data_IF_250018875550
#
_entry.id   IF_250018875550
#
_cell.length_a   1.000
_cell.length_b   1.000
_cell.length_c   1.000
_cell.angle_alpha   90.00
_cell.angle_beta   90.00
_cell.angle_gamma   90.00
#
_symmetry.space_group_name_H-M   'P 1'
#
loop_
_entity.id
_entity.type
_entity.pdbx_description
1 polymer ?
#
# COMPACT_ATOMS: atom_id res chain seq x y z
N UNK A 1 -21.59 0.91 -5.44
CA UNK A 1 -20.78 -0.03 -6.36
C UNK A 1 -19.21 0.62 -6.35
N UNK A 2 -18.46 0.74 -5.90
CA UNK A 2 -16.91 1.27 -6.05
C UNK A 2 -15.97 0.14 -6.02
N UNK A 3 -16.30 -0.49 -7.14
CA UNK A 3 -15.42 -1.53 -7.73
C UNK A 3 -14.37 -1.23 -8.36
N UNK A 4 -13.39 -0.26 -7.44
CA UNK A 4 -12.05 0.34 -7.93
C UNK A 4 -11.62 -0.35 -9.05
N UNK A 5 -11.53 0.58 -10.13
CA UNK A 5 -10.65 -0.45 -11.69
C UNK A 5 -9.08 -0.31 -10.39
N UNK A 6 -8.55 -2.27 -11.33
CA UNK A 6 -7.63 -2.31 -11.22
C UNK A 6 -6.34 -1.60 -11.00
N UNK A 7 -5.64 -1.21 -9.84
CA UNK A 7 -4.34 -0.20 -9.64
C UNK A 7 -3.39 -0.45 -10.74
N UNK A 8 -3.18 0.81 -11.61
CA UNK A 8 -2.73 0.59 -12.89
C UNK A 8 -1.28 0.45 -12.61
N UNK A 9 -0.64 0.05 -13.40
CA UNK A 9 0.50 -0.47 -13.46
C UNK A 9 1.63 0.84 -13.59
N UNK A 10 2.21 0.97 -12.72
CA UNK A 10 3.79 1.97 -12.67
C UNK A 10 4.65 1.43 -13.25
N UNK A 11 5.72 2.23 -13.83
CA UNK A 11 6.40 2.33 -14.44
C UNK A 11 7.09 3.60 -14.03
N UNK A 12 8.60 3.22 -13.59
CA UNK A 12 9.61 4.54 -13.02
C UNK A 12 10.74 4.36 -14.09
N UNK A 13 11.16 4.88 -15.52
CA UNK A 13 12.11 5.82 -16.02
C UNK A 13 13.52 5.60 -15.25
N UNK A 14 14.35 5.07 -15.73
CA UNK A 14 15.71 5.54 -15.20
C UNK A 14 16.29 4.98 -13.93
N UNK A 15 15.14 3.95 -13.12
CA UNK A 15 15.36 3.68 -11.65
C UNK A 15 16.56 3.02 -11.55
N UNK A 16 17.16 2.34 -12.75
CA UNK A 16 18.57 1.64 -12.73
C UNK A 16 19.40 2.86 -13.54
N UNK A 17 20.28 3.34 -13.38
CA UNK A 17 21.47 3.80 -14.11
C UNK A 17 22.26 3.51 -14.75
N UNK A 18 23.69 4.10 -14.93
CA UNK A 18 24.89 3.65 -15.38
C UNK A 18 25.15 2.12 -15.55
N UNK A 19 24.34 1.56 -16.56
CA UNK A 19 24.26 0.60 -16.88
C UNK A 19 24.95 -0.06 -17.86
N UNK A 20 26.00 -0.52 -17.59
CA UNK A 20 27.30 -0.79 -18.52
C UNK A 20 27.43 -2.41 -18.71
N UNK A 21 27.60 -2.68 -19.99
CA UNK A 21 27.75 -4.36 -20.46
C UNK A 21 29.53 -4.17 -20.69
N UNK A 22 30.14 -2.99 -20.06
CA UNK A 22 31.49 -3.04 -20.34
C UNK A 22 32.63 -3.20 -19.41
N UNK A 23 33.08 -4.44 -19.06
CA UNK A 23 34.00 -5.09 -18.76
C UNK A 23 35.22 -3.35 -20.01
N UNK A 24 36.58 -2.80 -19.45
CA UNK A 24 37.41 -2.43 -20.30
C UNK A 24 38.09 -3.12 -21.54
N UNK A 25 37.59 -4.32 -21.99
CA UNK A 25 38.08 -5.36 -22.88
C UNK A 25 37.47 -5.18 -24.11
N UNK A 26 37.80 -5.11 -25.35
CA UNK A 26 37.32 -5.15 -26.26
C UNK A 26 36.02 -6.19 -26.61
N UNK A 27 35.43 -5.98 -27.14
CA UNK A 27 34.54 -7.55 -27.89
C UNK A 27 33.55 -7.93 -26.74
N UNK A 28 33.30 -6.88 -25.78
CA UNK A 28 31.80 -7.55 -24.95
C UNK A 28 31.13 -5.99 -25.24
N UNK A 29 30.69 -5.28 -26.22
CA UNK A 29 29.53 -4.71 -26.31
C UNK A 29 28.23 -4.76 -26.81
N UNK A 30 28.33 -6.17 -27.27
CA UNK A 30 26.98 -6.94 -27.99
C UNK A 30 26.55 -8.04 -26.99
N UNK A 31 26.70 -7.87 -25.61
CA UNK A 31 25.99 -8.91 -24.58
C UNK A 31 25.08 -8.33 -23.90
N UNK A 32 24.46 -9.07 -23.87
CA UNK A 32 22.51 -9.04 -23.39
C UNK A 32 22.68 -8.92 -22.04
N UNK A 33 22.22 -7.65 -21.01
CA UNK A 33 22.05 -7.47 -20.14
C UNK A 33 20.89 -7.81 -19.78
N UNK A 34 20.59 -8.35 -18.65
CA UNK A 34 19.15 -9.13 -17.46
C UNK A 34 19.54 -8.74 -16.12
N UNK A 35 18.43 -7.66 -16.17
CA UNK A 35 18.05 -7.75 -13.78
C UNK A 35 18.04 -8.50 -13.72
N UNK A 36 17.89 -8.95 -12.36
CA UNK A 36 17.33 -10.26 -11.94
C UNK A 36 17.27 -9.57 -10.27
N UNK A 37 15.75 -9.29 -9.82
CA UNK A 37 15.05 -8.53 -8.95
C UNK A 37 14.49 -9.99 -8.46
N UNK A 38 14.66 -9.48 -7.08
CA UNK A 38 13.72 -10.88 -5.98
C UNK A 38 13.59 -10.01 -4.34
N UNK A 39 12.26 -10.44 -4.19
CA UNK A 39 11.84 -9.80 -2.78
C UNK A 39 12.44 -11.12 -1.91
N UNK A 40 12.83 -9.65 -0.77
CA UNK A 40 13.91 -10.52 0.18
C UNK A 40 13.21 -10.04 1.89
N UNK A 41 12.59 -9.08 1.86
CA UNK A 41 11.60 -8.73 2.82
C UNK A 41 10.52 -8.38 2.53
N UNK A 42 9.83 -7.77 3.70
CA UNK A 42 8.33 -7.28 3.83
C UNK A 42 7.07 -8.24 3.36
N UNK A 43 6.05 -7.48 3.02
CA UNK A 43 4.90 -7.47 2.91
C UNK A 43 4.88 -8.16 1.03
N UNK A 44 4.49 -9.55 1.04
CA UNK A 44 4.64 -10.37 -0.39
C UNK A 44 3.15 -9.82 -0.88
N UNK A 45 2.28 -9.71 -0.43
CA UNK A 45 0.80 -9.13 -1.24
C UNK A 45 0.94 -8.42 -1.78
N UNK A 46 1.56 -7.26 -2.12
CA UNK A 46 1.44 -5.96 -2.38
C UNK A 46 0.84 -6.12 -3.87
N UNK A 47 1.39 -6.69 -4.64
CA UNK A 47 1.58 -6.21 -6.10
C UNK A 47 0.26 -7.35 -6.93
N UNK A 48 -0.10 -6.77 -7.80
CA UNK A 48 -1.26 -7.72 -8.56
C UNK A 48 -0.05 -8.20 -9.41
N UNK A 49 -0.40 -9.78 -9.77
CA UNK A 49 0.41 -10.39 -11.00
C UNK A 49 1.72 -11.11 -10.27
N UNK A 50 2.81 -11.69 -10.83
CA UNK A 50 3.95 -12.46 -10.54
C UNK A 50 5.14 -11.41 -10.07
N UNK A 51 4.82 -9.96 -10.63
CA UNK A 51 6.91 -9.67 -10.96
C UNK A 51 6.71 -7.76 -11.12
N UNK A 52 7.61 -7.84 -10.17
CA UNK A 52 8.45 -6.20 -9.96
C UNK A 52 9.64 -6.60 -10.96
N UNK A 53 9.40 -5.92 -12.00
CA UNK A 53 10.74 -6.56 -12.79
C UNK A 53 11.78 -4.87 -13.32
N UNK A 54 13.14 -4.84 -13.52
CA UNK A 54 13.58 -4.13 -14.17
C UNK A 54 14.39 -4.32 -15.74
N UNK A 55 13.66 -3.51 -16.75
CA UNK A 55 13.80 -4.12 -18.43
C UNK A 55 15.20 -3.11 -18.22
N UNK A 56 15.85 -3.97 -19.56
CA UNK A 56 17.41 -3.30 -19.89
C UNK A 56 17.64 -1.53 -19.85
N UNK A 57 17.23 -1.11 -20.36
CA UNK A 57 16.70 -0.10 -20.26
C UNK A 57 16.98 0.92 -18.67
N UNK A 58 16.74 0.03 -17.81
CA UNK A 58 16.67 0.40 -16.61
C UNK A 58 15.48 0.73 -15.80
N UNK A 59 14.37 0.58 -16.23
CA UNK A 59 12.82 0.65 -16.30
C UNK A 59 12.30 -0.16 -15.20
N UNK A 60 12.20 0.84 -13.89
CA UNK A 60 11.06 -0.17 -12.77
C UNK A 60 9.48 -0.55 -13.09
N UNK A 61 9.20 -1.73 -13.49
CA UNK A 61 7.62 -1.78 -13.58
C UNK A 61 7.18 -2.81 -12.90
N UNK A 62 6.13 -2.21 -12.51
CA UNK A 62 5.52 -3.22 -11.30
C UNK A 62 3.98 -2.89 -11.19
N UNK A 63 2.77 -3.43 -10.61
CA UNK A 63 1.35 -2.93 -10.36
C UNK A 63 1.10 -3.20 -9.20
N UNK A 64 0.74 -2.47 -8.25
CA UNK A 64 -0.28 -2.86 -6.90
C UNK A 64 -1.22 -3.33 -6.72
N UNK A 65 -1.59 -4.50 -6.17
CA UNK A 65 -2.29 -4.93 -5.96
C UNK A 65 -3.49 -3.78 -5.29
N UNK A 66 -4.76 -3.83 -5.56
CA UNK A 66 -6.12 -3.17 -4.73
C UNK A 66 -5.88 -3.34 -3.32
N UNK A 67 -6.22 -2.18 -2.49
CA UNK A 67 -6.76 -1.99 -1.37
C UNK A 67 -5.19 -2.69 -0.35
N UNK A 68 -4.24 -3.32 -0.95
CA UNK A 68 -2.61 -3.38 -0.14
C UNK A 68 -2.05 -2.10 0.08
N UNK A 69 -1.56 -1.97 1.15
CA UNK A 69 -0.60 -1.36 1.82
C UNK A 69 0.99 -2.00 2.63
N UNK A 70 1.82 -1.08 2.98
CA UNK A 70 2.93 -1.95 3.63
C UNK A 70 4.04 -1.28 2.41
N UNK A 71 5.21 -2.25 2.85
CA UNK A 71 6.63 -2.13 2.06
C UNK A 71 7.05 -3.77 1.79
N UNK A 72 7.67 -3.85 0.65
CA UNK A 72 8.65 -4.47 0.26
C UNK A 72 9.53 -4.73 -0.27
N UNK A 73 10.67 -5.59 -0.03
CA UNK A 73 12.21 -5.53 0.53
C UNK A 73 12.78 -5.92 -0.85
N UNK A 74 13.74 -6.13 -1.86
CA UNK A 74 14.02 -6.19 -2.98
C UNK A 74 15.60 -6.22 -2.87
N UNK A 75 16.23 -7.56 -3.30
CA UNK A 75 17.50 -7.73 -4.01
C UNK A 75 17.26 -7.39 -5.43
N UNK A 76 18.48 -6.37 -6.25
CA UNK A 76 18.72 -6.92 -7.56
C UNK A 76 20.36 -6.30 -7.70
N UNK A 77 20.39 -7.82 -9.33
CA UNK A 77 21.78 -7.40 -9.91
C UNK A 77 21.46 -7.75 -11.40
N UNK A 78 22.74 -7.35 -11.92
CA UNK A 78 22.31 -7.58 -13.32
C UNK A 78 23.50 -8.43 -14.00
N UNK A 79 23.08 -9.24 -14.75
CA UNK A 79 23.82 -10.41 -15.32
C UNK A 79 23.71 -9.73 -16.91
N UNK A 80 25.28 -10.43 -17.21
CA UNK A 80 25.41 -10.26 -19.39
C UNK A 80 25.43 -11.75 -19.61
N UNK A 81 25.13 -12.11 -20.73
CA UNK A 81 25.19 -13.19 -21.36
C UNK A 81 26.73 -13.89 -21.87
N UNK A 82 27.84 -12.87 -20.97
CA UNK A 82 29.64 -13.64 -21.30
C UNK A 82 29.35 -15.01 -20.48
N UNK A 83 30.69 -15.48 -20.73
CA UNK A 83 30.92 -16.45 -19.78
C UNK A 83 31.85 -16.18 -18.52
N UNK A 84 31.24 -16.82 -17.72
CA UNK A 84 31.76 -16.79 -16.22
C UNK A 84 32.70 -17.83 -15.65
N UNK A 85 33.62 -17.96 -15.65
CA UNK A 85 34.71 -18.92 -14.90
C UNK A 85 34.57 -19.22 -13.19
N UNK A 86 33.57 -17.82 -12.53
CA UNK A 86 33.19 -18.50 -11.29
C UNK A 86 31.58 -17.97 -10.77
N UNK A 87 30.93 -18.79 -10.16
CA UNK A 87 29.76 -18.02 -10.31
C UNK A 87 29.30 -16.90 -8.77
N UNK A 88 31.02 -16.63 -7.92
CA UNK A 88 30.70 -15.70 -7.00
C UNK A 88 31.18 -14.22 -7.52
N UNK A 89 32.08 -14.44 -9.00
CA UNK A 89 32.97 -13.12 -9.21
C UNK A 89 34.29 -13.38 -8.56
N UNK A 90 34.55 -14.38 -7.93
CA UNK A 90 35.70 -14.41 -7.37
C UNK A 90 37.14 -14.15 -7.54
N UNK A 91 37.94 -12.93 -7.59
CA UNK A 91 38.99 -12.64 -8.15
C UNK A 91 40.10 -13.92 -7.79
N UNK A 92 39.98 -14.10 -6.45
CA UNK A 92 40.91 -15.62 -6.31
C UNK A 92 40.82 -16.67 -7.21
N UNK A 93 40.06 -16.98 -7.76
CA UNK A 93 39.28 -18.09 -9.19
C UNK A 93 40.87 -18.41 -9.79
N UNK A 94 41.91 -19.35 -9.46
CA UNK A 94 43.22 -19.36 -10.09
C UNK A 94 42.64 -20.56 -11.10
N UNK A 95 42.14 -19.84 -12.25
CA UNK A 95 42.12 -20.39 -13.53
C UNK A 95 42.91 -20.20 -14.68
N UNK A 96 44.08 -20.09 -15.45
CA UNK A 96 44.95 -20.00 -16.52
C UNK A 96 43.88 -18.95 -17.02
N UNK A 97 43.94 -17.55 -17.22
CA UNK A 97 42.71 -16.61 -17.79
C UNK A 97 42.03 -15.43 -16.79
N UNK A 98 41.99 -14.44 -17.28
CA UNK A 98 41.68 -13.33 -16.10
C UNK A 98 39.80 -13.59 -15.58
N UNK A 99 39.98 -13.18 -14.36
CA UNK A 99 38.64 -13.68 -13.61
C UNK A 99 37.68 -13.06 -14.76
N UNK A 100 36.81 -13.62 -15.28
CA UNK A 100 35.62 -13.36 -16.55
C UNK A 100 33.99 -13.73 -14.92
N UNK A 101 33.73 -12.96 -14.80
CA UNK A 101 32.41 -12.42 -13.78
C UNK A 101 31.10 -12.05 -14.88
N UNK A 102 29.92 -12.07 -14.97
CA UNK A 102 29.11 -11.93 -15.91
C UNK A 102 28.21 -11.52 -14.76
N UNK A 103 28.45 -10.72 -13.84
CA UNK A 103 27.25 -10.38 -12.69
C UNK A 103 27.77 -9.18 -11.83
N UNK A 104 26.96 -7.98 -11.85
CA UNK A 104 27.42 -6.88 -11.05
C UNK A 104 27.06 -7.41 -9.64
N UNK A 105 27.61 -6.37 -8.74
CA UNK A 105 27.44 -6.75 -7.09
C UNK A 105 25.67 -6.64 -6.69
N UNK A 106 25.23 -7.00 -6.08
CA UNK A 106 23.63 -6.61 -5.39
C UNK A 106 23.40 -5.51 -5.19
N UNK A 107 22.45 -4.96 -5.17
CA UNK A 107 22.18 -3.88 -4.75
C UNK A 107 20.40 -4.25 -4.37
N UNK A 108 20.29 -3.27 -2.98
CA UNK A 108 18.33 -3.29 -2.65
C UNK A 108 17.86 -1.91 -2.79
N UNK A 109 16.82 -2.36 -2.94
CA UNK A 109 15.35 -1.37 -2.91
C UNK A 109 14.18 -1.50 -2.44
N UNK A 110 13.34 -0.47 -1.75
CA UNK A 110 12.23 -0.55 -0.79
C UNK A 110 11.22 -0.22 -1.78
N UNK A 111 10.24 -1.17 -2.11
CA UNK A 111 9.09 -0.20 -2.49
C UNK A 111 7.74 0.03 -1.65
N UNK A 112 8.01 1.15 -0.78
CA UNK A 112 6.38 1.58 -0.25
C UNK A 112 5.27 2.01 -0.20
N UNK A 113 3.93 1.06 -0.73
CA UNK A 113 2.52 1.35 -0.84
C UNK A 113 2.08 1.70 0.15
N UNK A 114 1.53 2.92 -0.28
CA UNK A 114 0.76 3.96 1.37
C UNK A 114 -0.66 3.67 1.23
N UNK A 115 -1.26 3.86 2.85
CA UNK A 115 -2.60 3.81 2.61
C UNK A 115 -3.06 4.99 2.18
N UNK A 116 -4.51 4.84 1.92
CA UNK A 116 -5.74 6.38 1.39
C UNK A 116 -6.76 6.23 2.16
N UNK A 117 -6.53 7.24 2.86
CA UNK A 117 -7.71 7.28 4.05
C UNK A 117 -9.16 7.54 3.04
N UNK A 118 -10.20 7.03 3.43
CA UNK A 118 -11.39 7.39 3.17
C UNK A 118 -12.24 7.80 4.36
N UNK A 119 -12.99 8.52 3.61
CA UNK A 119 -14.42 9.35 4.90
C UNK A 119 -14.94 8.22 5.13
N UNK A 120 -15.62 8.52 6.34
CA UNK A 120 -16.48 7.57 6.67
C UNK A 120 -17.39 8.33 6.25
N UNK A 121 -19.39 7.37 6.10
CA UNK A 121 -20.12 7.46 5.80
C UNK A 121 -21.54 6.70 6.65
N UNK A 122 -22.37 7.01 6.63
CA UNK A 122 -23.50 6.42 7.58
C UNK A 122 -24.78 7.17 6.75
N UNK A 123 -26.03 6.69 7.21
CA UNK A 123 -27.44 6.85 6.34
C UNK A 123 -27.83 7.06 7.86
N UNK A 124 -28.64 8.74 8.19
CA UNK A 124 -29.65 8.63 8.88
C UNK A 124 -30.93 8.12 8.96
N UNK A 125 -31.56 7.73 9.33
CA UNK A 125 -32.89 6.02 9.51
C UNK A 125 -34.03 7.47 9.62
N UNK A 126 -33.84 8.55 10.92
CA UNK A 126 -34.45 9.59 11.16
C UNK A 126 -34.13 10.94 11.65
N UNK A 127 -34.53 11.11 10.76
CA UNK A 127 -33.75 12.83 10.32
C UNK A 127 -35.09 13.69 11.45
N UNK A 128 -35.92 13.60 11.95
CA UNK A 128 -36.51 14.37 12.63
C UNK A 128 -37.24 13.34 13.88
N UNK A 129 -37.18 13.81 15.23
CA UNK A 129 -37.69 13.23 16.37
C UNK A 129 -38.42 14.31 17.30
N UNK A 130 -39.41 13.77 17.57
CA UNK A 130 -40.72 14.35 17.93
C UNK A 130 -40.79 13.93 19.91
N UNK A 131 -40.73 14.38 20.30
CA UNK A 131 -40.86 14.67 21.87
C UNK A 131 -41.72 15.31 22.71
N UNK A 132 -42.57 15.46 23.70
CA UNK A 132 -43.27 15.88 24.23
C UNK A 132 -42.86 16.59 25.03
N UNK A 133 -42.90 17.77 25.93
CA UNK A 133 -42.76 18.69 26.36
C UNK A 133 -42.25 17.91 28.01
N UNK A 134 -43.28 17.11 28.44
CA UNK A 134 -43.08 16.67 29.11
C UNK A 134 -42.87 15.13 29.85
N UNK A 135 -42.19 14.78 28.77
CA UNK A 135 -42.03 13.24 28.68
C UNK A 135 -40.10 13.27 29.83
N UNK A 136 -40.55 12.74 30.82
CA UNK A 136 -39.59 12.08 31.78
C UNK A 136 -38.76 13.03 32.30
N UNK A 137 -38.31 12.71 33.48
CA UNK A 137 -36.89 13.25 33.92
C UNK A 137 -35.12 12.51 33.62
N UNK A 138 -35.82 11.86 32.83
CA UNK A 138 -34.53 10.67 32.43
C UNK A 138 -34.16 11.37 31.13
N UNK A 139 -33.20 10.93 30.88
CA UNK A 139 -32.40 11.34 29.12
C UNK A 139 -33.08 10.17 27.70
N UNK A 140 -33.50 10.76 26.98
CA UNK A 140 -34.32 9.79 25.92
C UNK A 140 -33.38 9.37 25.24
N UNK A 141 -33.26 7.72 24.52
CA UNK A 141 -32.49 7.03 24.53
C UNK A 141 -33.24 6.41 22.67
N UNK A 142 -32.99 7.31 21.97
CA UNK A 142 -33.35 6.50 20.28
C UNK A 142 -32.26 5.72 19.97
N UNK A 143 -32.91 4.27 19.64
CA UNK A 143 -32.15 3.49 18.79
C UNK A 143 -32.11 3.47 17.57
N UNK A 144 -31.13 2.98 16.61
CA UNK A 144 -30.86 2.73 15.69
C UNK A 144 -31.33 4.53 14.74
N UNK A 145 -30.47 5.32 15.18
CA UNK A 145 -31.09 6.75 14.66
C UNK A 145 -30.37 6.96 13.22
N UNK A 146 -29.63 6.10 13.03
CA UNK A 146 -28.36 5.81 11.43
C UNK A 146 -28.18 4.59 11.47
N UNK A 147 -27.91 3.98 10.39
CA UNK A 147 -27.55 2.71 9.86
C UNK A 147 -26.38 2.99 8.89
N UNK A 148 -26.29 1.62 7.98
CA UNK A 148 -25.08 1.99 7.30
C UNK A 148 -23.45 2.73 7.78
N UNK A 149 -23.56 2.36 8.58
CA UNK A 149 -21.98 3.02 9.11
C UNK A 149 -20.70 2.83 8.30
N UNK A 150 -20.02 3.10 7.77
CA UNK A 150 -18.55 2.45 7.74
C UNK A 150 -17.74 3.24 8.43
N UNK A 151 -16.25 2.94 8.48
CA UNK A 151 -15.33 3.22 8.66
C UNK A 151 -14.46 4.08 7.37
N UNK A 152 -14.99 3.71 5.81
CA UNK A 152 -14.81 4.56 4.71
C UNK A 152 -14.78 3.38 3.84
N UNK A 153 -13.33 3.47 2.56
CA UNK A 153 -13.28 2.45 1.91
C UNK A 153 -12.74 1.73 2.49
N UNK A 154 -12.64 0.33 1.30
CA UNK A 154 -12.22 -0.95 1.39
C UNK A 154 -10.65 -0.76 2.33
N UNK A 155 -10.35 -1.77 2.90
CA UNK A 155 -9.27 -2.04 3.67
C UNK A 155 -9.00 -0.90 4.90
N UNK A 156 -10.13 -0.31 5.37
CA UNK A 156 -9.71 0.23 6.57
C UNK A 156 -10.55 -0.31 7.65
N UNK A 157 -10.51 -1.45 8.10
CA UNK A 157 -10.73 -2.47 9.23
C UNK A 157 -10.14 -2.06 10.27
N UNK A 158 -9.07 -1.57 10.50
CA UNK A 158 -8.11 -1.59 11.92
C UNK A 158 -9.04 0.26 11.99
N UNK A 159 -9.64 1.39 11.18
CA UNK A 159 -9.42 2.57 11.85
C UNK A 159 -11.10 2.51 12.55
N UNK A 160 -10.59 3.34 13.68
CA UNK A 160 -11.85 3.49 14.97
C UNK A 160 -12.80 4.93 14.00
N UNK A 161 -13.73 4.72 14.22
CA UNK A 161 -15.32 5.45 13.87
C UNK A 161 -15.35 6.58 15.81
N UNK A 162 -16.01 7.23 15.74
CA UNK A 162 -16.16 8.21 16.70
C UNK A 162 -17.59 9.22 16.18
N UNK A 163 -18.88 9.50 16.93
CA UNK A 163 -19.67 10.50 16.67
C UNK A 163 -19.59 11.78 17.66
N UNK A 164 -19.97 12.67 16.86
CA UNK A 164 -19.65 13.99 17.53
C UNK A 164 -21.41 14.74 17.31
N UNK A 165 -22.33 15.39 18.77
CA UNK A 165 -22.96 15.97 17.85
C UNK A 165 -23.09 17.33 18.67
N UNK A 166 -23.86 18.37 17.97
CA UNK A 166 -23.75 20.04 18.43
C UNK A 166 -25.59 20.45 18.27
N UNK A 167 -25.58 21.16 19.09
CA UNK A 167 -27.05 21.64 18.69
C UNK A 167 -26.95 23.16 17.35
N UNK A 168 -27.43 22.84 16.08
CA UNK A 168 -26.76 23.83 15.21
C UNK A 168 -28.19 25.16 15.83
N UNK A 169 -29.09 25.15 15.85
CA UNK A 169 -30.10 26.29 15.98
C UNK A 169 -31.09 25.48 17.19
N UNK A 170 -31.97 26.63 18.23
CA UNK A 170 -33.33 26.58 18.59
C UNK A 170 -33.19 27.38 19.87
N UNK A 171 -34.23 27.26 20.67
CA UNK A 171 -34.13 27.61 21.83
C UNK A 171 -33.46 27.76 22.59
N UNK A 172 -32.82 27.86 23.59
CA UNK A 172 -31.43 28.13 24.61
C UNK A 172 -31.70 26.91 25.21
N UNK A 173 -31.58 26.18 25.96
CA UNK A 173 -31.77 25.24 27.15
C UNK A 173 -32.87 24.14 26.87
N UNK A 174 -33.24 24.09 26.14
CA UNK A 174 -34.40 22.85 25.41
C UNK A 174 -33.70 21.46 25.50
N UNK A 175 -32.42 21.58 24.61
CA UNK A 175 -31.68 20.04 24.75
C UNK A 175 -30.24 20.51 25.59
N UNK A 176 -29.98 19.85 26.31
CA UNK A 176 -29.11 20.44 27.81
C UNK A 176 -27.77 19.51 27.51
N UNK A 177 -27.66 18.32 26.81
CA UNK A 177 -26.49 16.80 26.39
C UNK A 177 -27.58 16.29 25.41
N UNK A 178 -26.52 16.33 24.33
CA UNK A 178 -26.51 15.11 22.87
C UNK A 178 -25.78 14.97 22.53
N UNK A 179 -25.69 13.49 22.45
CA UNK A 179 -24.99 12.13 22.79
C UNK A 179 -25.21 11.52 21.47
N UNK A 180 -24.05 11.06 20.44
CA UNK A 180 -24.53 10.00 19.74
C UNK A 180 -23.52 8.98 20.43
N UNK A 181 -24.11 8.22 20.10
CA UNK A 181 -23.27 6.58 20.65
C UNK A 181 -23.14 5.52 19.04
N UNK A 182 -21.87 5.29 18.78
CA UNK A 182 -21.98 4.50 17.74
C UNK A 182 -21.81 2.91 18.49
N UNK A 183 -22.55 1.66 18.29
CA UNK A 183 -22.84 0.56 18.40
C UNK A 183 -22.30 -0.30 17.56
N UNK A 184 -21.80 -1.24 17.34
CA UNK A 184 -21.06 -2.33 16.32
C UNK A 184 -20.72 -3.87 17.51
N UNK A 185 -21.36 -4.51 16.42
CA UNK A 185 -21.04 -6.45 17.21
C UNK A 185 -19.61 -6.46 17.16
N UNK A 186 -18.55 -5.75 16.08
CA UNK A 186 -17.44 -6.13 15.96
C UNK A 186 -16.18 -4.69 17.14
N UNK A 187 -15.30 -5.28 18.19
CA UNK A 187 -14.89 -5.02 18.26
C UNK A 187 -13.87 -3.71 18.04
N UNK A 188 -13.34 -2.86 18.25
CA UNK A 188 -12.69 -1.83 18.10
C UNK A 188 -13.16 -0.60 16.64
N UNK A 189 -14.59 -1.19 16.42
CA UNK A 189 -15.17 -0.22 14.87
C UNK A 189 -15.63 1.04 15.62
N UNK A 190 -16.42 0.67 16.57
CA UNK A 190 -16.62 1.95 17.12
C UNK A 190 -16.28 2.53 18.61
N UNK A 191 -15.85 3.74 18.65
CA UNK A 191 -15.27 4.21 19.89
C UNK A 191 -16.63 5.48 20.40
N UNK A 192 -16.71 5.03 21.85
CA UNK A 192 -17.88 6.34 22.52
C UNK A 192 -17.50 7.04 23.25
#
# INVERSE_FOLDING_TARGET
>A
DERAPDSPPISIDRFATDILGEAPVWGEEDQLLSFRVRQVGGFGPLFAGSEVTINATGTLEFQPQLFRYGEADFEVYLEDDGFAVSPDCNPLATVTGSPSCNRSATQNFTIRVLSVNSAPHFVLDRSVIVIGENTSTVPHLFENIGSNISRGGEAEDEQTIWFTAEVESGPTGVLTDVRLTCHSPDEGVCSA
#
